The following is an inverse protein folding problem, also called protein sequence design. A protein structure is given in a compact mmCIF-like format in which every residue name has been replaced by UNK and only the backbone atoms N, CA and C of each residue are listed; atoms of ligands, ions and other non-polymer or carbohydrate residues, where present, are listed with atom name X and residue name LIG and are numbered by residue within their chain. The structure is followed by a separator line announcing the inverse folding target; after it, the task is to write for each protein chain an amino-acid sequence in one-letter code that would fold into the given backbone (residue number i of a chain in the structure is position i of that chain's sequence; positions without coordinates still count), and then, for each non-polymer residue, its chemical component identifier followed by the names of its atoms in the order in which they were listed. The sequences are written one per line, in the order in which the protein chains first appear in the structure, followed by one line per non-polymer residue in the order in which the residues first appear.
data_IF_711308750000
#
_entry.id   IF_711308750000
#
_cell.length_a   1.000
_cell.length_b   1.000
_cell.length_c   1.000
_cell.angle_alpha   90.00
_cell.angle_beta   90.00
_cell.angle_gamma   90.00
#
_symmetry.space_group_name_H-M   'P 1'
#
loop_
_entity.id
_entity.type
_entity.pdbx_description
1 polymer ?
#
# COMPACT_ATOMS: atom_id res chain seq x y z
N UNK A 1 -13.47 -5.29 10.53
CA UNK A 1 -13.79 -3.64 11.32
C UNK A 1 -13.12 -3.08 9.84
N UNK A 2 -13.49 -2.40 8.96
CA UNK A 2 -12.99 -1.47 7.76
C UNK A 2 -12.05 -0.32 8.30
N UNK A 3 -11.01 -0.02 8.28
CA UNK A 3 -10.32 1.97 8.79
C UNK A 3 -10.81 2.54 7.34
N UNK A 4 -10.62 3.51 7.92
CA UNK A 4 -10.57 5.03 7.21
C UNK A 4 -9.13 4.90 6.63
N UNK A 5 -8.63 4.74 5.16
CA UNK A 5 -7.11 5.22 4.85
C UNK A 5 -7.19 6.82 4.70
N UNK A 6 -6.17 7.27 5.24
CA UNK A 6 -5.60 8.57 4.74
C UNK A 6 -4.31 8.25 3.78
N UNK A 7 -4.61 8.30 2.87
CA UNK A 7 -3.57 8.78 1.77
C UNK A 7 -3.18 10.50 1.46
N UNK A 8 -2.62 10.78 0.99
CA UNK A 8 -2.50 12.50 0.52
C UNK A 8 -2.71 12.25 -0.83
N UNK A 9 -3.62 13.80 -0.95
CA UNK A 9 -3.91 13.51 -2.47
C UNK A 9 -2.85 13.45 -3.65
N UNK A 10 -2.13 14.25 -3.44
CA UNK A 10 -0.60 13.74 -4.40
C UNK A 10 -0.28 12.19 -4.24
N UNK A 11 0.17 11.85 -3.48
CA UNK A 11 0.34 10.48 -3.46
C UNK A 11 -0.51 9.40 -3.88
N UNK A 12 -2.08 10.08 -3.83
CA UNK A 12 -3.47 8.88 -4.38
C UNK A 12 -3.69 9.78 -5.83
N UNK A 13 -3.00 10.63 -6.48
CA UNK A 13 -3.11 11.21 -8.07
C UNK A 13 -1.98 10.72 -8.43
N UNK A 14 -0.80 9.81 -7.75
CA UNK A 14 0.39 9.38 -8.60
C UNK A 14 0.25 8.20 -8.82
N UNK A 15 -0.78 6.96 -7.77
CA UNK A 15 -1.32 5.75 -7.44
C UNK A 15 -2.49 5.84 -9.07
N UNK A 16 -3.06 6.95 -9.63
CA UNK A 16 -4.18 6.84 -9.83
C UNK A 16 -3.42 7.02 -11.67
N UNK A 17 -2.22 7.92 -11.80
CA UNK A 17 -1.81 8.28 -12.75
C UNK A 17 -0.57 7.15 -13.05
N UNK A 18 -0.72 6.07 -12.45
CA UNK A 18 0.25 4.72 -13.40
C UNK A 18 -0.23 4.43 -14.44
N UNK A 19 1.19 3.65 -15.60
CA UNK A 19 0.80 3.29 -16.69
C UNK A 19 0.33 2.39 -16.56
N UNK A 20 -1.03 1.46 -15.82
CA UNK A 20 -1.31 0.53 -15.76
C UNK A 20 -2.46 0.54 -16.46
N UNK A 21 -2.44 -0.68 -17.03
CA UNK A 21 -4.05 -1.61 -17.71
C UNK A 21 -5.26 -0.78 -16.82
N UNK A 22 -6.20 -0.92 -16.93
CA UNK A 22 -7.19 -1.09 -16.14
C UNK A 22 -7.70 -1.86 -15.50
N UNK A 23 -7.31 -3.43 -15.49
CA UNK A 23 -7.45 -4.49 -14.94
C UNK A 23 -6.29 -4.70 -13.77
N UNK A 24 -5.16 -3.97 -14.09
CA UNK A 24 -3.47 -4.05 -13.04
C UNK A 24 -4.35 -2.57 -11.99
N UNK A 25 -4.78 -1.56 -12.37
CA UNK A 25 -5.55 -0.74 -11.50
C UNK A 25 -6.55 -1.07 -10.35
N UNK A 26 -7.64 -1.89 -11.21
CA UNK A 26 -8.23 -2.54 -10.24
C UNK A 26 -7.92 -3.57 -9.42
N UNK A 27 -6.77 -4.12 -9.66
CA UNK A 27 -5.94 -4.88 -8.25
C UNK A 27 -5.35 -4.06 -7.65
N UNK A 28 -4.61 -2.62 -7.83
CA UNK A 28 -3.68 -2.17 -6.98
C UNK A 28 -4.96 -1.72 -6.07
N UNK A 29 -6.03 -1.28 -6.61
CA UNK A 29 -7.13 -0.69 -5.83
C UNK A 29 -7.87 -1.71 -4.83
N UNK A 30 -7.98 -2.99 -5.34
CA UNK A 30 -8.44 -3.95 -4.71
C UNK A 30 -7.62 -4.60 -3.37
N UNK A 31 -6.31 -4.10 -3.23
CA UNK A 31 -5.07 -4.29 -3.35
C UNK A 31 -4.78 -3.43 -1.48
N UNK A 32 -5.43 -2.38 -2.29
CA UNK A 32 -5.43 -1.11 -1.19
C UNK A 32 -6.43 -1.18 -0.19
N UNK A 33 -7.76 -1.57 -0.68
CA UNK A 33 -9.20 -1.90 0.20
C UNK A 33 -8.72 -3.41 1.08
N UNK A 34 -8.57 -4.55 0.50
CA UNK A 34 -8.23 -5.72 1.48
C UNK A 34 -7.12 -5.84 2.06
N UNK A 35 -5.93 -5.37 1.44
CA UNK A 35 -4.95 -6.41 2.05
C UNK A 35 -4.41 -5.20 3.07
N UNK A 36 -4.66 -3.68 3.02
CA UNK A 36 -4.36 -2.39 3.99
C UNK A 36 -5.93 -1.79 4.80
N UNK A 37 -6.60 -1.67 4.02
CA UNK A 37 -7.91 -1.33 4.97
C UNK A 37 -8.71 -2.33 5.90
N UNK A 38 -8.64 -3.63 5.49
CA UNK A 38 -9.32 -4.74 5.77
C UNK A 38 -8.31 -5.81 6.76
N UNK A 39 -6.71 -5.63 6.76
CA UNK A 39 -5.83 -6.08 7.77
C UNK A 39 -6.51 -6.58 9.13
N UNK A 40 -6.33 -7.40 9.54
CA UNK A 40 -6.78 -8.34 10.62
C UNK A 40 -5.70 -7.71 11.85
N UNK A 41 -6.43 -7.44 13.16
CA UNK A 41 -5.93 -7.19 14.42
C UNK A 41 -4.65 -7.73 14.59
N UNK A 42 -4.93 -9.52 14.30
CA UNK A 42 -3.78 -10.46 14.62
C UNK A 42 -2.51 -10.23 13.79
N UNK A 43 -2.79 -9.81 12.62
CA UNK A 43 -1.55 -8.84 11.53
C UNK A 43 -0.86 -8.21 12.49
N UNK A 44 -1.50 -6.83 12.61
CA UNK A 44 -1.15 -5.42 12.83
C UNK A 44 -0.56 -5.39 14.06
N UNK A 45 -1.16 -6.25 14.88
CA UNK A 45 -0.49 -6.45 16.38
C UNK A 45 0.52 -7.26 16.52
N UNK A 46 0.91 -8.19 15.68
CA UNK A 46 2.12 -9.05 15.87
C UNK A 46 3.51 -7.78 15.52
N UNK A 47 4.37 -7.52 16.30
CA UNK A 47 5.69 -7.14 16.06
C UNK A 47 6.35 -7.71 15.15
N UNK A 48 6.38 -8.91 14.93
CA UNK A 48 7.13 -9.91 13.68
C UNK A 48 6.73 -9.27 12.13
N UNK A 49 5.75 -8.46 12.18
CA UNK A 49 5.28 -8.15 10.60
C UNK A 49 5.62 -6.79 11.07
N UNK A 50 6.54 -6.26 11.64
CA UNK A 50 6.49 -4.73 11.90
C UNK A 50 8.53 -4.89 11.30
N UNK A 51 8.70 -3.79 10.58
CA UNK A 51 10.32 -3.29 10.54
C UNK A 51 10.98 -3.13 12.03
N UNK A 52 10.45 -2.73 12.86
CA UNK A 52 10.99 -2.32 14.11
C UNK A 52 9.74 -2.72 15.14
N UNK A 53 10.16 -3.59 15.86
CA UNK A 53 9.04 -4.29 17.09
C UNK A 53 8.53 -2.91 17.75
N UNK A 54 8.78 -1.98 17.69
CA UNK A 54 9.07 -0.97 18.67
C UNK A 54 8.06 0.52 17.91
N UNK A 55 7.44 -0.13 16.37
CA UNK A 55 6.90 0.90 15.68
C UNK A 55 5.97 0.97 15.31
N UNK A 56 5.24 1.88 15.59
CA UNK A 56 3.60 1.59 14.73
C UNK A 56 2.97 1.66 13.26
N UNK A 57 4.11 0.66 12.94
CA UNK A 57 4.16 0.70 11.39
C UNK A 57 4.44 -0.60 10.96
N UNK A 58 3.81 -0.66 9.99
CA UNK A 58 4.23 -2.29 9.19
C UNK A 58 3.94 -1.97 7.67
N UNK A 59 4.42 -3.21 7.30
CA UNK A 59 4.58 -2.79 5.16
C UNK A 59 4.09 -4.05 4.85
N UNK A 60 3.72 -3.37 3.54
CA UNK A 60 2.59 -4.44 2.68
C UNK A 60 3.45 -4.04 1.20
N UNK A 61 3.84 -5.12 0.66
CA UNK A 61 4.35 -5.35 -0.62
C UNK A 61 3.30 -5.53 -2.00
N UNK A 62 3.10 -5.04 -3.03
CA UNK A 62 2.27 -4.96 -3.91
C UNK A 62 3.10 -5.37 -5.33
N UNK A 63 2.90 -6.85 -5.36
CA UNK A 63 3.62 -7.09 -6.70
C UNK A 63 2.44 -7.66 -7.88
N UNK A 64 3.11 -6.70 -9.17
CA UNK A 64 2.43 -7.31 -10.46
C UNK A 64 3.18 -7.20 -11.48
N UNK A 65 2.75 -8.07 -12.47
CA UNK A 65 3.21 -8.14 -13.86
C UNK A 65 2.09 -7.56 -14.98
N UNK A 66 1.93 -6.19 -15.17
CA UNK A 66 0.57 -6.00 -16.52
C UNK A 66 1.07 -5.66 -18.34
N UNK A 67 1.38 -7.25 -18.92
CA UNK A 67 1.76 -7.39 -19.99
C UNK A 67 0.54 -6.84 -20.71
N UNK A 68 -0.89 -6.04 -20.16
CA UNK A 68 -1.77 -5.55 -20.94
C UNK A 68 -1.38 -4.00 -20.79
N UNK A 69 -0.35 -4.13 -20.02
CA UNK A 69 -0.49 -1.95 -20.12
C UNK A 69 0.72 -1.41 -20.33
N UNK A 70 1.78 -1.54 -19.27
CA UNK A 70 3.76 -0.97 -19.88
C UNK A 70 4.45 -2.45 -19.89
N UNK A 71 3.76 -3.56 -20.05
CA UNK A 71 4.96 -4.65 -19.88
C UNK A 71 5.50 -4.98 -18.93
N UNK A 72 5.48 -4.41 -17.87
CA UNK A 72 6.28 -4.23 -17.01
C UNK A 72 6.30 -5.23 -16.06
N UNK A 73 7.32 -4.97 -14.72
CA UNK A 73 6.97 -5.44 -13.21
C UNK A 73 7.25 -4.50 -12.60
N UNK A 74 5.53 -4.39 -11.40
CA UNK A 74 5.75 -3.38 -10.43
C UNK A 74 5.81 -3.54 -9.29
N UNK A 75 6.28 -2.87 -8.51
CA UNK A 75 6.29 -3.42 -7.16
C UNK A 75 6.03 -2.14 -6.35
N UNK A 76 5.54 -2.23 -5.55
CA UNK A 76 5.07 -0.92 -4.07
C UNK A 76 4.90 -1.78 -2.58
N UNK A 77 5.84 -0.71 -2.03
CA UNK A 77 6.22 -0.88 -0.93
C UNK A 77 4.71 0.05 -0.33
N UNK A 78 3.95 -1.07 0.68
CA UNK A 78 3.21 0.36 1.02
C UNK A 78 3.68 0.39 2.77
N UNK A 79 3.48 1.03 3.02
CA UNK A 79 4.07 1.63 4.54
C UNK A 79 2.79 2.50 5.92
N UNK A 80 2.49 1.46 6.15
CA UNK A 80 1.03 1.87 7.01
C UNK A 80 1.33 2.11 8.46
N UNK A 81 1.18 3.49 8.78
CA UNK A 81 1.04 3.72 10.24
C UNK A 81 -0.25 3.49 10.69
N UNK A 82 -0.17 2.59 12.06
CA UNK A 82 -1.28 2.02 13.22
C UNK A 82 -1.52 2.88 14.18
N UNK A 83 -0.68 4.23 14.42
CA UNK A 83 -1.39 4.88 15.64
C UNK A 83 -2.22 4.95 16.06
N UNK A 84 -2.86 5.70 14.54
CA UNK A 84 -4.51 6.32 14.97
C UNK A 84 -5.71 4.87 14.89
N UNK A 85 -5.10 3.69 14.47
CA UNK A 85 -5.90 2.60 14.71
C UNK A 85 -6.80 2.19 15.50
N UNK A 86 -7.10 2.86 17.08
CA UNK A 86 -7.85 3.01 17.88
C UNK A 86 -8.96 3.64 17.88
N UNK A 87 -8.91 4.87 16.80
CA UNK A 87 -9.90 5.87 16.12
C UNK A 87 -10.55 5.35 15.00
N UNK A 88 -10.13 4.03 14.29
CA UNK A 88 -10.74 3.33 13.17
C UNK A 88 -9.46 4.36 11.88
N UNK A 89 -8.65 4.89 11.98
CA UNK A 89 -7.65 5.05 11.32
C UNK A 89 -6.57 4.83 10.60
N UNK A 90 -6.06 4.85 9.56
CA UNK A 90 -4.57 4.19 9.21
C UNK A 90 -3.93 5.48 8.14
N UNK A 91 -3.09 6.15 8.27
CA UNK A 91 -1.93 6.52 7.58
C UNK A 91 -1.20 5.33 6.51
N UNK A 92 -1.29 6.02 5.40
CA UNK A 92 -0.30 5.34 4.34
C UNK A 92 0.46 6.21 3.42
N UNK A 93 1.79 5.71 3.36
CA UNK A 93 2.77 6.29 2.66
C UNK A 93 3.49 5.29 1.44
N UNK A 94 3.61 5.41 0.39
CA UNK A 94 4.08 4.12 -0.49
C UNK A 94 5.60 4.26 -1.06
N UNK A 95 6.29 3.24 -1.28
CA UNK A 95 7.56 3.68 -2.70
C UNK A 95 7.24 2.80 -3.81
N UNK A 96 7.35 3.32 -4.93
CA UNK A 96 7.10 2.86 -6.32
C UNK A 96 8.75 2.27 -6.38
N UNK A 97 8.45 1.00 -6.97
CA UNK A 97 9.67 0.32 -7.60
C UNK A 97 9.59 0.26 -8.99
N UNK A 98 9.31 0.89 -9.45
CA UNK A 98 9.54 1.18 -11.12
C UNK A 98 10.55 0.96 -11.10
N UNK A 99 11.30 -0.31 -12.42
CA UNK A 99 12.66 -0.52 -12.50
C UNK A 99 13.72 0.68 -12.88
N UNK A 100 13.87 0.95 -11.77
CA UNK A 100 16.01 1.63 -11.74
C UNK A 100 15.58 3.31 -11.26
N UNK A 101 14.66 3.54 -10.99
CA UNK A 101 14.46 5.33 -10.41
C UNK A 101 13.30 5.09 -8.67
N UNK A 102 14.18 5.31 -7.75
CA UNK A 102 13.51 6.03 -6.53
C UNK A 102 13.29 7.31 -6.75
N UNK A 103 11.87 7.03 -6.57
CA UNK A 103 11.05 8.62 -6.27
C UNK A 103 10.54 8.79 -5.68
N UNK A 104 11.26 9.97 -4.49
CA UNK A 104 11.75 10.60 -3.50
C UNK A 104 10.73 11.43 -3.41
#
# INVERSE_FOLDING_TARGET
MAFELHIRDEDQAYLDGLPLSGRAKAKLEDFIDYAIRKVPSGFRNNPENRPSPDKLVFVLQFFLVDAWGDDRWHTIDFTVDDSQAADGKLAVVFVDHAEGEWVR
#
